data_IF_170445444148
#
_entry.id   IF_170445444148
#
_cell.length_a   1.000
_cell.length_b   1.000
_cell.length_c   1.000
_cell.angle_alpha   90.00
_cell.angle_beta   90.00
_cell.angle_gamma   90.00
#
_symmetry.space_group_name_H-M   'P 1'
#
loop_
_entity.id
_entity.type
_entity.pdbx_description
1 polymer ?
#
# COMPACT_ATOMS: atom_id res chain seq x y z
N UNK A 1 1.57 14.83 22.23
CA UNK A 1 1.94 15.61 20.90
C UNK A 1 2.65 14.72 19.77
N UNK A 2 1.84 15.01 18.24
CA UNK A 2 1.93 14.24 17.60
C UNK A 2 3.52 13.81 17.22
N UNK A 3 4.40 14.50 17.70
CA UNK A 3 5.55 14.52 17.78
C UNK A 3 5.83 13.16 18.00
N UNK A 4 5.50 12.27 19.35
CA UNK A 4 5.91 11.22 19.89
C UNK A 4 5.56 9.80 18.99
N UNK A 5 4.29 10.31 17.94
CA UNK A 5 4.07 9.15 17.07
C UNK A 5 4.63 9.20 15.71
N UNK A 6 5.10 10.36 15.55
CA UNK A 6 6.03 10.39 14.25
C UNK A 6 7.42 10.14 14.19
N UNK A 7 7.82 9.62 15.40
CA UNK A 7 9.47 9.47 15.48
C UNK A 7 10.19 8.03 14.56
N UNK A 8 9.11 6.91 14.29
CA UNK A 8 9.19 5.97 13.36
C UNK A 8 8.07 6.36 12.06
N UNK A 9 7.72 6.98 11.61
CA UNK A 9 7.37 7.32 10.28
C UNK A 9 8.32 7.63 9.46
N UNK A 10 8.62 6.84 8.20
CA UNK A 10 9.20 6.80 7.37
C UNK A 10 9.26 8.24 6.44
N UNK A 11 9.81 8.92 6.25
CA UNK A 11 9.47 10.33 5.73
C UNK A 11 9.49 9.95 4.24
N UNK A 12 10.56 8.64 4.16
CA UNK A 12 10.69 8.28 2.58
C UNK A 12 9.63 7.64 1.79
N UNK A 13 9.16 8.24 0.53
CA UNK A 13 7.96 7.49 0.30
C UNK A 13 8.86 6.36 -0.39
N UNK A 14 7.58 5.65 -1.42
CA UNK A 14 8.23 4.68 -2.11
C UNK A 14 9.39 5.34 -3.67
N UNK A 15 9.94 4.72 -4.53
CA UNK A 15 10.73 4.51 -5.29
C UNK A 15 9.74 3.92 -6.74
N UNK A 16 10.11 4.52 -8.12
CA UNK A 16 9.85 3.53 -9.19
C UNK A 16 10.45 2.60 -9.12
N UNK A 17 10.15 1.11 -8.73
CA UNK A 17 10.46 -0.33 -9.49
C UNK A 17 10.06 -0.78 -8.07
N UNK A 18 9.97 -0.50 -6.83
CA UNK A 18 10.11 -1.04 -5.58
C UNK A 18 8.74 -1.83 -5.40
N UNK A 19 9.00 -3.02 -5.11
CA UNK A 19 7.78 -3.76 -4.60
C UNK A 19 6.74 -3.42 -3.07
N UNK A 20 5.61 -3.35 -3.94
CA UNK A 20 5.00 -2.95 -2.80
C UNK A 20 3.16 -3.77 -2.56
N UNK A 21 3.03 -3.83 -1.36
CA UNK A 21 1.42 -4.23 -1.35
C UNK A 21 0.67 -3.29 -1.06
N UNK A 22 -0.81 -3.95 -2.09
CA UNK A 22 -1.31 -3.14 -1.43
C UNK A 22 -2.48 -3.33 -0.59
N UNK A 23 -3.30 -2.50 0.20
CA UNK A 23 -4.41 -3.05 1.18
C UNK A 23 -5.41 -2.34 0.16
N UNK A 24 -6.08 -4.01 -0.09
CA UNK A 24 -7.03 -3.85 -0.92
C UNK A 24 -8.31 -4.21 -0.13
N UNK A 25 -9.07 -3.30 0.68
CA UNK A 25 -10.31 -3.44 1.53
C UNK A 25 -11.62 -4.33 1.00
N UNK A 26 -11.39 -4.92 -0.30
CA UNK A 26 -12.24 -5.51 -1.39
C UNK A 26 -13.16 -6.92 -0.73
N UNK A 27 -14.49 -6.49 -0.14
CA UNK A 27 -14.66 -7.58 0.50
C UNK A 27 -15.59 -8.37 -0.67
N UNK A 28 -14.97 -9.63 -0.05
CA UNK A 28 -16.24 -11.22 -0.83
C UNK A 28 -17.50 -11.64 0.15
N UNK A 29 -18.54 -11.26 -0.61
CA UNK A 29 -19.61 -11.83 -0.02
C UNK A 29 -19.86 -13.25 -0.03
N UNK A 30 -20.85 -13.33 1.40
CA UNK A 30 -20.72 -14.90 2.14
C UNK A 30 -19.06 -15.21 2.58
N UNK A 31 -18.36 -14.03 2.76
CA UNK A 31 -17.32 -14.28 3.91
C UNK A 31 -17.15 -13.54 4.66
N UNK A 32 -16.53 -13.66 5.86
CA UNK A 32 -16.63 -12.86 6.84
C UNK A 32 -15.24 -12.06 6.48
N UNK A 33 -15.92 -10.60 6.85
CA UNK A 33 -14.69 -9.40 6.67
C UNK A 33 -13.65 -9.69 7.07
N UNK A 34 -13.60 -10.19 8.24
CA UNK A 34 -12.28 -10.33 9.55
C UNK A 34 -11.62 -10.83 9.14
N UNK A 35 -11.90 -12.39 8.92
CA UNK A 35 -10.93 -13.32 8.09
C UNK A 35 -10.56 -13.14 6.52
N UNK A 36 -10.83 -11.98 5.71
CA UNK A 36 -10.38 -12.09 4.37
C UNK A 36 -9.08 -11.57 4.61
N UNK A 37 -7.96 -11.78 3.37
CA UNK A 37 -6.62 -11.38 3.51
C UNK A 37 -6.78 -9.41 2.76
N UNK A 38 -6.33 -8.82 3.67
CA UNK A 38 -6.55 -7.44 2.86
C UNK A 38 -5.26 -6.95 2.12
N UNK A 39 -4.30 -7.77 2.09
CA UNK A 39 -3.08 -6.89 1.47
C UNK A 39 -3.15 -8.52 0.19
N UNK A 40 -2.96 -7.56 -1.36
CA UNK A 40 -2.67 -7.97 -1.92
C UNK A 40 -1.07 -7.22 -3.05
N UNK A 41 -0.70 -8.44 -3.81
CA UNK A 41 0.70 -8.25 -4.36
C UNK A 41 1.38 -9.33 -3.87
N UNK A 42 2.97 -9.46 -4.92
CA UNK A 42 3.19 -8.03 -4.74
C UNK A 42 3.19 -7.23 -6.10
N UNK A 43 3.22 -6.03 -5.85
CA UNK A 43 2.77 -5.04 -6.80
C UNK A 43 4.16 -4.33 -7.00
N UNK A 44 4.86 -3.93 -8.49
CA UNK A 44 5.47 -2.66 -8.94
C UNK A 44 5.29 -1.17 -8.61
N UNK A 45 5.87 -0.04 -8.22
CA UNK A 45 5.54 1.35 -8.23
C UNK A 45 6.34 1.78 -9.86
N UNK A 46 5.06 2.06 -10.34
CA UNK A 46 5.45 2.29 -11.96
C UNK A 46 5.62 4.03 -12.32
N UNK A 47 4.76 4.91 -11.14
CA UNK A 47 4.75 6.33 -11.77
C UNK A 47 4.26 6.73 -10.01
N UNK A 48 5.33 7.94 -9.37
CA UNK A 48 4.77 8.74 -8.58
C UNK A 48 3.80 9.87 -8.93
N UNK A 49 2.70 10.25 -8.35
CA UNK A 49 1.55 11.20 -9.44
C UNK A 49 2.29 12.40 -8.19
N UNK A 50 2.08 12.36 -6.76
CA UNK A 50 2.12 13.12 -5.83
C UNK A 50 2.83 12.44 -4.58
N UNK A 51 3.29 12.96 -3.81
CA UNK A 51 4.30 12.37 -2.59
C UNK A 51 3.20 11.09 -2.04
N UNK A 52 2.20 10.91 -1.52
CA UNK A 52 0.79 10.13 -1.16
C UNK A 52 0.34 9.33 -2.66
N UNK A 53 0.88 9.73 -3.63
CA UNK A 53 -0.72 9.09 -4.59
C UNK A 53 0.62 8.42 -5.96
N UNK A 54 0.54 6.74 -6.17
CA UNK A 54 1.31 6.39 -7.01
C UNK A 54 0.75 5.47 -7.80
N UNK A 55 1.02 5.23 -8.92
CA UNK A 55 0.55 3.99 -9.61
C UNK A 55 1.13 2.91 -9.68
N UNK A 56 0.22 1.94 -9.41
CA UNK A 56 1.21 0.64 -9.29
C UNK A 56 0.68 -0.98 -10.28
N UNK A 57 1.69 -1.50 -10.80
CA UNK A 57 1.51 -2.71 -11.74
C UNK A 57 1.58 -3.78 -11.29
N UNK A 58 0.67 -4.62 -11.20
CA UNK A 58 0.57 -6.40 -11.20
C UNK A 58 1.44 -6.71 -12.00
N UNK A 59 2.50 -7.60 -12.24
CA UNK A 59 3.43 -8.62 -13.32
C UNK A 59 3.62 -7.10 -14.14
N UNK A 60 4.72 -7.40 -15.17
CA UNK A 60 4.73 -6.20 -16.11
C UNK A 60 3.93 -6.55 -17.93
#
# INVERSE_FOLDING_TARGET
>A
MKTRYDLRANTGGFQVGEKVWLYNLKRTKGKSPKLQKSWEGPYIVVTLLNDVVYRIQKNP
#
